data_IF_188326251474
#
_entry.id   IF_188326251474
#
_cell.length_a   1.000
_cell.length_b   1.000
_cell.length_c   1.000
_cell.angle_alpha   90.00
_cell.angle_beta   90.00
_cell.angle_gamma   90.00
#
_symmetry.space_group_name_H-M   'P 1'
#
loop_
_entity.id
_entity.type
_entity.pdbx_description
1 polymer ?
#
# COMPACT_ATOMS: atom_id res chain seq x y z
N UNK A 1 16.62 -8.45 -17.88
CA UNK A 1 16.24 -9.40 -17.10
C UNK A 1 14.94 -9.30 -16.14
N UNK A 2 14.06 -9.25 -15.79
CA UNK A 2 13.34 -8.10 -14.79
C UNK A 2 13.24 -9.24 -13.23
N UNK A 3 14.17 -8.19 -12.48
CA UNK A 3 14.24 -8.74 -11.17
C UNK A 3 13.32 -7.97 -9.77
N UNK A 4 13.05 -8.85 -8.92
CA UNK A 4 12.05 -8.23 -7.62
C UNK A 4 12.97 -7.62 -6.84
N UNK A 5 12.30 -6.23 -6.72
CA UNK A 5 13.29 -5.99 -5.62
C UNK A 5 12.07 -5.57 -4.24
N UNK A 6 12.53 -4.84 -3.11
CA UNK A 6 12.16 -4.76 -1.76
C UNK A 6 12.19 -3.15 -1.83
N UNK A 7 10.90 -2.07 -1.72
CA UNK A 7 11.10 -0.76 -1.68
C UNK A 7 11.13 -0.22 -0.22
N UNK A 8 11.90 -0.03 0.07
CA UNK A 8 12.02 1.28 1.45
C UNK A 8 10.84 2.23 1.89
N UNK A 9 10.43 1.70 2.98
CA UNK A 9 8.99 2.28 2.86
C UNK A 9 9.48 3.82 3.42
N UNK A 10 10.29 4.29 4.32
CA UNK A 10 10.97 5.12 5.10
C UNK A 10 11.23 6.64 4.08
N UNK A 11 12.07 5.95 2.65
CA UNK A 11 11.90 6.78 1.82
C UNK A 11 11.32 6.89 0.54
N UNK A 12 10.16 6.38 0.65
CA UNK A 12 9.33 6.22 -0.92
C UNK A 12 7.97 5.97 0.01
N UNK A 13 7.81 6.08 1.11
CA UNK A 13 6.15 6.61 1.28
C UNK A 13 6.54 7.85 2.33
N UNK A 14 5.27 8.53 2.73
CA UNK A 14 4.61 9.64 3.54
C UNK A 14 4.58 9.25 4.39
N UNK A 15 3.72 8.20 5.00
CA UNK A 15 3.05 7.73 5.92
C UNK A 15 2.93 5.48 5.95
N UNK A 16 2.92 5.30 6.89
CA UNK A 16 2.69 3.76 6.46
C UNK A 16 1.40 3.21 7.36
N UNK A 17 0.65 3.64 8.15
CA UNK A 17 0.11 4.00 8.51
C UNK A 17 -1.44 4.95 8.43
N UNK A 18 -2.40 4.43 8.51
CA UNK A 18 -3.97 5.33 8.78
C UNK A 18 -4.85 4.75 9.44
N UNK A 19 -4.81 5.70 10.92
CA UNK A 19 -5.62 5.70 11.94
C UNK A 19 -6.45 6.91 12.15
N UNK A 20 -7.86 6.72 11.92
CA UNK A 20 -8.95 7.78 11.46
C UNK A 20 -9.05 8.21 13.11
N UNK A 21 -8.79 7.42 14.15
CA UNK A 21 -8.95 7.34 15.70
C UNK A 21 -7.41 7.53 16.44
N UNK A 22 -7.19 8.44 16.12
CA UNK A 22 -5.58 8.38 16.95
C UNK A 22 -6.92 8.88 18.61
N UNK A 23 -5.80 7.89 19.57
CA UNK A 23 -6.27 8.44 20.83
C UNK A 23 -5.77 9.35 21.24
N UNK A 24 -7.27 10.24 21.45
CA UNK A 24 -7.39 11.75 21.83
C UNK A 24 -6.28 11.35 22.72
N UNK A 25 -5.37 12.61 22.62
CA UNK A 25 -4.56 12.89 23.86
C UNK A 25 -5.44 14.33 24.41
N UNK A 26 -6.38 14.95 23.72
CA UNK A 26 -7.16 15.62 24.69
C UNK A 26 -8.72 15.74 23.55
N UNK A 27 -9.87 15.58 24.24
CA UNK A 27 -11.09 15.39 24.65
C UNK A 27 -11.17 16.30 23.12
N UNK A 28 -10.69 17.83 22.96
CA UNK A 28 -11.34 19.03 22.36
C UNK A 28 -10.70 19.26 20.92
N UNK A 29 -9.49 17.85 20.63
CA UNK A 29 -8.90 17.56 19.25
C UNK A 29 -9.78 17.71 18.19
N UNK A 30 -10.38 18.09 17.22
CA UNK A 30 -11.15 17.66 16.01
C UNK A 30 -10.12 16.38 15.55
N UNK A 31 -11.36 15.04 15.41
CA UNK A 31 -10.83 13.82 14.69
C UNK A 31 -9.86 13.99 13.49
N UNK A 32 -8.78 13.71 13.65
CA UNK A 32 -8.26 12.96 11.93
C UNK A 32 -9.01 12.78 11.15
N UNK A 33 -10.01 11.87 11.36
CA UNK A 33 -10.99 11.52 10.22
C UNK A 33 -11.63 12.99 9.38
N UNK A 34 -11.54 14.24 9.54
CA UNK A 34 -11.59 15.23 8.80
C UNK A 34 -10.45 15.74 7.90
N UNK A 35 -9.56 15.46 7.92
CA UNK A 35 -8.02 15.77 7.22
C UNK A 35 -7.92 14.71 5.44
N UNK A 36 -8.39 13.26 5.83
CA UNK A 36 -7.99 12.21 5.05
C UNK A 36 -6.80 12.44 4.33
N UNK A 37 -6.00 12.31 5.50
CA UNK A 37 -4.27 12.68 4.76
C UNK A 37 -4.09 11.68 3.53
N UNK A 38 -3.87 12.04 2.09
CA UNK A 38 -3.38 11.58 1.11
C UNK A 38 -1.97 10.56 1.39
N UNK A 39 -1.79 9.18 1.16
CA UNK A 39 -1.02 8.39 1.90
C UNK A 39 0.01 8.68 -0.21
N UNK A 40 1.20 9.11 -0.16
CA UNK A 40 1.70 9.51 -1.13
C UNK A 40 3.67 8.72 -1.06
N UNK A 41 3.10 7.67 -2.64
CA UNK A 41 4.74 6.79 -2.42
C UNK A 41 5.01 7.56 -4.06
N UNK A 42 6.79 7.81 -3.77
CA UNK A 42 7.26 8.32 -4.85
C UNK A 42 7.90 6.74 -5.53
N UNK A 43 7.95 6.44 -6.88
CA UNK A 43 8.36 5.74 -7.75
C UNK A 43 9.71 4.95 -7.73
N UNK A 44 10.24 4.76 -6.69
CA UNK A 44 11.61 3.97 -6.95
C UNK A 44 12.66 4.03 -8.02
N UNK A 45 12.19 4.11 -9.20
CA UNK A 45 12.60 4.10 -10.06
C UNK A 45 12.63 5.76 -11.15
N UNK A 46 11.62 6.37 -10.63
CA UNK A 46 11.78 7.86 -11.70
C UNK A 46 11.34 8.47 -10.36
N UNK A 47 11.47 8.79 -9.89
CA UNK A 47 10.77 9.45 -8.29
C UNK A 47 9.29 10.51 -8.50
N UNK A 48 8.68 9.78 -9.42
CA UNK A 48 7.49 9.91 -10.06
C UNK A 48 6.09 9.77 -8.63
N UNK A 49 4.89 10.87 -8.12
CA UNK A 49 4.68 10.64 -7.03
C UNK A 49 3.07 10.20 -7.01
N UNK A 50 2.71 8.62 -6.34
CA UNK A 50 1.62 8.64 -6.34
C UNK A 50 0.33 8.81 -5.26
N UNK A 51 -0.60 9.21 -5.28
CA UNK A 51 -1.29 9.71 -4.12
C UNK A 51 -2.35 8.47 -4.18
N UNK A 52 -2.62 8.26 -3.02
CA UNK A 52 -3.79 7.12 -2.63
C UNK A 52 -4.31 7.79 -1.74
N UNK A 53 -5.97 7.64 -1.70
CA UNK A 53 -7.10 8.04 -0.62
C UNK A 53 -6.55 6.81 0.36
N UNK A 54 -7.19 6.82 1.60
CA UNK A 54 -7.80 5.76 2.48
C UNK A 54 -8.46 4.86 1.78
N UNK A 55 -9.71 5.02 1.33
CA UNK A 55 -10.70 4.63 0.19
C UNK A 55 -10.08 3.44 -0.49
N UNK A 56 -9.20 3.91 -1.40
CA UNK A 56 -8.59 2.88 -1.95
C UNK A 56 -7.94 1.43 -1.82
N UNK A 57 -7.16 2.08 -0.12
CA UNK A 57 -6.77 0.42 0.13
C UNK A 57 -7.94 -0.07 0.96
N UNK A 58 -8.97 0.44 1.36
CA UNK A 58 -10.65 0.00 1.98
C UNK A 58 -11.24 -0.63 0.72
N UNK A 59 -11.08 -0.70 -0.73
CA UNK A 59 -11.56 -1.25 -1.94
C UNK A 59 -10.91 -2.84 -2.14
N UNK A 60 -9.43 -2.30 -2.04
CA UNK A 60 -8.21 -3.44 -1.92
C UNK A 60 -8.23 -4.32 -0.88
N UNK A 61 -9.42 -3.94 0.41
CA UNK A 61 -9.01 -4.99 1.41
C UNK A 61 -8.91 -6.61 1.16
N UNK A 62 -10.09 -6.66 0.47
CA UNK A 62 -10.48 -8.47 0.34
C UNK A 62 -10.73 -8.21 -1.10
N UNK A 63 -9.88 -7.34 -2.38
CA UNK A 63 -10.36 -7.85 -3.25
C UNK A 63 -9.09 -8.56 -4.15
N UNK A 64 -9.22 -9.75 -4.98
CA UNK A 64 -8.49 -10.51 -5.39
C UNK A 64 -7.93 -9.84 -7.28
N UNK A 65 -8.54 -8.82 -7.66
CA UNK A 65 -8.66 -8.20 -8.87
C UNK A 65 -7.16 -7.47 -8.62
N UNK A 66 -6.36 -7.59 -9.39
CA UNK A 66 -4.71 -7.17 -10.20
C UNK A 66 -4.69 -6.67 -11.41
N UNK A 67 -3.95 -5.08 -11.53
CA UNK A 67 -3.98 -4.45 -12.26
C UNK A 67 -2.71 -4.98 -13.26
N UNK A 68 -1.61 -5.81 -12.47
CA UNK A 68 -0.61 -6.37 -13.13
C UNK A 68 -1.31 -7.42 -14.46
N UNK A 69 -0.68 -7.19 -15.29
CA UNK A 69 -0.26 -8.38 -15.80
C UNK A 69 0.50 -9.70 -15.82
N UNK A 70 -0.13 -10.89 -16.79
CA UNK A 70 0.19 -11.82 -15.92
C UNK A 70 1.83 -12.73 -15.44
N UNK A 71 2.39 -11.84 -16.29
CA UNK A 71 3.57 -12.28 -16.11
C UNK A 71 4.26 -11.61 -14.83
N UNK A 72 4.05 -10.33 -15.18
CA UNK A 72 4.79 -8.94 -13.86
C UNK A 72 3.84 -9.70 -12.09
N UNK A 73 2.73 -10.04 -12.00
CA UNK A 73 1.92 -10.78 -11.35
C UNK A 73 2.49 -12.30 -10.80
N UNK A 74 2.95 -13.17 -11.99
CA UNK A 74 3.46 -14.40 -11.27
C UNK A 74 4.70 -14.27 -10.52
N UNK A 75 5.65 -12.99 -11.11
CA UNK A 75 6.74 -12.82 -10.42
C UNK A 75 6.78 -12.72 -8.90
N UNK A 76 5.84 -11.61 -8.84
CA UNK A 76 5.47 -11.26 -7.94
C UNK A 76 5.08 -12.07 -6.58
N UNK A 77 3.97 -13.12 -7.18
CA UNK A 77 3.47 -13.72 -6.43
C UNK A 77 3.79 -15.26 -5.94
N UNK A 78 5.03 -15.66 -6.68
CA UNK A 78 6.05 -16.62 -6.59
C UNK A 78 6.99 -16.25 -5.35
N UNK A 79 7.15 -14.42 -4.99
CA UNK A 79 8.02 -14.21 -3.88
C UNK A 79 6.92 -14.09 -2.35
N UNK A 80 5.97 -14.06 -2.70
CA UNK A 80 4.65 -13.58 -1.42
C UNK A 80 4.36 -15.13 -1.21
N UNK A 81 3.82 -15.99 -1.89
CA UNK A 81 3.60 -17.38 -1.70
C UNK A 81 4.95 -18.28 -0.73
N UNK A 82 6.09 -17.25 -0.57
CA UNK A 82 7.31 -18.32 -0.56
C UNK A 82 7.27 -17.47 1.20
N UNK A 83 6.50 -16.73 1.41
CA UNK A 83 7.05 -15.58 2.84
C UNK A 83 5.76 -15.94 3.35
N UNK A 84 5.31 -16.69 4.45
CA UNK A 84 4.22 -16.91 5.31
C UNK A 84 3.33 -15.61 5.87
N UNK A 85 4.31 -14.79 6.52
CA UNK A 85 3.88 -13.19 6.76
C UNK A 85 2.95 -12.35 5.54
N UNK A 86 4.04 -12.25 4.13
CA UNK A 86 3.26 -11.96 3.36
C UNK A 86 1.76 -12.38 2.68
N UNK A 87 1.91 -13.80 2.79
CA UNK A 87 0.83 -14.42 1.91
C UNK A 87 -0.36 -13.81 2.40
N UNK A 88 -0.61 -13.58 3.85
CA UNK A 88 -1.97 -13.32 5.17
C UNK A 88 -2.12 -11.65 4.59
N UNK A 89 -1.45 -10.94 3.79
CA UNK A 89 -1.75 -9.34 3.43
C UNK A 89 -2.84 -9.42 2.40
N UNK A 90 -3.30 -7.91 2.45
CA UNK A 90 -4.22 -7.50 1.18
C UNK A 90 -3.03 -7.02 0.22
N UNK A 91 -3.43 -6.43 -1.16
CA UNK A 91 -2.24 -5.98 -1.96
C UNK A 91 -3.53 -4.95 -2.88
N UNK A 92 -2.59 -3.89 -2.84
CA UNK A 92 -3.07 -2.62 -3.78
C UNK A 92 -1.61 -2.53 -4.55
N UNK A 93 -2.12 -2.65 -6.06
CA UNK A 93 -0.92 -3.11 -7.17
C UNK A 93 -1.41 -2.17 -8.30
N UNK A 94 -0.75 -1.78 -9.30
CA UNK A 94 -0.45 -0.69 -9.83
C UNK A 94 0.60 -1.12 -10.87
N UNK A 95 0.73 0.07 -12.03
CA UNK A 95 1.72 0.17 -12.73
C UNK A 95 2.59 1.94 -12.50
N UNK A 96 3.40 2.01 -12.24
CA UNK A 96 4.18 3.85 -12.17
C UNK A 96 3.54 4.31 -13.83
N UNK A 97 2.82 5.33 -13.45
CA UNK A 97 2.04 6.06 -14.67
C UNK A 97 3.11 6.65 -15.71
N UNK A 98 4.23 7.09 -15.12
CA UNK A 98 5.53 7.64 -15.41
C UNK A 98 6.78 6.60 -15.89
N UNK A 99 7.17 5.44 -15.70
CA UNK A 99 7.79 4.58 -16.09
C UNK A 99 7.57 3.32 -16.15
N UNK A 100 5.97 2.58 -16.03
CA UNK A 100 5.51 1.39 -16.37
C UNK A 100 6.52 0.87 -15.30
N UNK A 101 6.86 0.72 -14.25
CA UNK A 101 7.25 0.33 -13.23
C UNK A 101 5.90 -0.90 -12.34
N UNK A 102 6.10 -1.85 -12.67
CA UNK A 102 4.84 -2.91 -11.69
C UNK A 102 5.21 -2.81 -9.94
N UNK A 103 4.72 -2.44 -9.55
CA UNK A 103 4.39 -2.30 -8.18
C UNK A 103 2.86 -2.91 -6.88
N UNK A 104 3.54 -2.98 -5.96
CA UNK A 104 2.62 -3.83 -5.13
C UNK A 104 2.87 -3.09 -3.82
N UNK A 105 1.80 -2.53 -3.10
CA UNK A 105 1.44 -2.84 -1.51
C UNK A 105 0.77 -3.67 -0.98
N UNK A 106 1.86 -4.42 -0.08
CA UNK A 106 1.21 -4.53 1.11
C UNK A 106 1.14 -4.44 2.16
N UNK A 107 -0.61 -4.50 2.66
CA UNK A 107 -1.00 -3.85 3.87
C UNK A 107 -1.88 -5.07 4.72
N UNK A 108 -2.15 -4.96 5.98
CA UNK A 108 -2.88 -5.39 6.81
C UNK A 108 -4.02 -4.00 6.70
N UNK A 109 -5.45 -4.66 6.62
CA UNK A 109 -6.63 -3.64 6.51
C UNK A 109 -7.80 -4.43 7.66
N UNK A 110 -8.02 -3.24 8.42
CA UNK A 110 -9.14 -3.96 9.75
C UNK A 110 -9.72 -2.89 9.59
N UNK A 111 -11.15 -3.16 10.07
CA UNK A 111 -12.31 -2.63 10.45
C UNK A 111 -12.42 -1.98 12.08
N UNK A 112 -11.84 -0.80 11.94
CA UNK A 112 -11.89 -0.53 13.45
C UNK A 112 -12.90 -0.27 14.18
N UNK A 113 -13.08 -1.13 15.84
CA UNK A 113 -14.52 -0.84 16.40
C UNK A 113 -15.05 0.65 16.78
N UNK A 114 -14.46 1.67 16.21
CA UNK A 114 -14.85 2.94 16.30
C UNK A 114 -15.66 2.52 15.13
N UNK A 115 -17.17 2.78 15.27
CA UNK A 115 -18.12 3.58 14.09
C UNK A 115 -17.85 2.71 12.52
N UNK A 116 -16.96 1.81 12.50
CA UNK A 116 -16.84 0.66 11.39
C UNK A 116 -16.09 1.56 10.44
N UNK A 117 -14.99 2.60 11.03
CA UNK A 117 -14.21 3.27 10.08
C UNK A 117 -12.76 2.36 9.75
N UNK A 118 -12.08 2.74 8.68
CA UNK A 118 -11.14 1.53 8.02
C UNK A 118 -9.75 1.99 8.53
N UNK A 119 -8.70 1.40 9.37
CA UNK A 119 -7.48 1.64 9.36
C UNK A 119 -6.37 0.43 8.33
N UNK A 120 -5.52 1.12 8.25
CA UNK A 120 -4.82 0.54 7.74
C UNK A 120 -2.90 0.30 8.26
N UNK A 121 -2.44 -0.71 7.76
CA UNK A 121 -0.46 -0.55 8.26
C UNK A 121 -0.34 -1.05 7.06
N UNK A 122 1.01 -0.49 6.47
CA UNK A 122 1.49 -0.69 4.97
C UNK A 122 2.70 -1.60 5.64
N UNK A 123 3.16 -2.90 5.45
CA UNK A 123 4.04 -3.30 5.94
C UNK A 123 5.41 -3.55 4.47
N UNK A 124 4.92 -3.56 3.69
CA UNK A 124 5.88 -3.32 2.42
C UNK A 124 5.72 -3.47 1.14
N UNK A 125 6.26 -3.03 0.82
CA UNK A 125 5.96 -2.42 -1.24
C UNK A 125 7.22 -3.27 -2.18
N UNK A 126 6.37 -3.81 -3.27
CA UNK A 126 7.69 -4.60 -3.98
C UNK A 126 7.56 -4.17 -5.49
N UNK A 127 8.36 -4.39 -6.27
CA UNK A 127 8.74 -3.72 -7.79
C UNK A 127 9.36 -4.39 -8.26
N UNK A 128 9.15 -4.24 -9.66
CA UNK A 128 9.77 -5.25 -10.97
C UNK A 128 10.70 -3.81 -11.33
N UNK A 129 12.17 -4.02 -11.41
CA UNK A 129 12.82 -3.62 -12.18
C UNK A 129 13.37 -4.39 -13.38
N UNK A 130 13.80 -3.64 -14.63
CA UNK A 130 14.33 -4.45 -15.81
C UNK A 130 15.67 -3.77 -15.36
N UNK A 131 16.72 -4.74 -15.35
CA UNK A 131 18.08 -4.45 -15.17
C UNK A 131 18.51 -5.13 -16.78
#
# INVERSE_FOLDING_TARGET
MTRLIEIELEKYLSTKEYNPSPHRLNPSETPVSERMIPIVYSCENCDYQISFKPDDFKKHNDSKNTNLQKNDKTIIDKYIKNSTDLYALSTLDFYCPNCNQPTIILFKGESSGYWGIFEFEIEKILGLKNA
#
